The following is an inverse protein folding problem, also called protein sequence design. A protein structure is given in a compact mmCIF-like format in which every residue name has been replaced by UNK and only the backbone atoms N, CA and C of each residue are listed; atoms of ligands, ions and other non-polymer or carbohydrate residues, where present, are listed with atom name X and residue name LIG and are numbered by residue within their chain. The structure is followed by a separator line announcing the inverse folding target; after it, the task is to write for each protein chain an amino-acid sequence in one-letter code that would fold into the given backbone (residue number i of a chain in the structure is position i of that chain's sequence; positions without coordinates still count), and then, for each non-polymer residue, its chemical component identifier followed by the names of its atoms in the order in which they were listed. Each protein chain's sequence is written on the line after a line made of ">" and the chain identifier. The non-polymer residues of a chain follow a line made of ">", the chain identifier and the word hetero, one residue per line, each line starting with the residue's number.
data_IF_630684540654
#
_entry.id   IF_630684540654
#
_cell.length_a   1.000
_cell.length_b   1.000
_cell.length_c   1.000
_cell.angle_alpha   90.00
_cell.angle_beta   90.00
_cell.angle_gamma   90.00
#
_symmetry.space_group_name_H-M   'P 1'
#
loop_
_entity.id
_entity.type
_entity.pdbx_description
1 polymer ?
#
# COMPACT_ATOMS: atom_id res chain seq x y z
N UNK A 1 -3.72 46.09 20.66
CA UNK A 1 -4.16 44.92 19.74
C UNK A 1 -2.63 44.35 19.12
N UNK A 2 -2.48 43.06 19.34
CA UNK A 2 -1.60 41.86 19.17
C UNK A 2 -2.46 41.04 18.68
N UNK A 3 -1.89 40.71 17.88
CA UNK A 3 -2.39 39.40 16.61
C UNK A 3 -1.98 38.38 17.40
N UNK A 4 -3.14 37.49 17.67
CA UNK A 4 -3.06 35.31 18.23
C UNK A 4 -1.69 34.89 17.48
N UNK A 5 -0.30 34.68 18.22
CA UNK A 5 0.47 33.90 17.72
C UNK A 5 -0.28 32.24 17.75
N UNK A 6 -0.15 31.93 16.08
CA UNK A 6 -0.25 30.01 16.03
C UNK A 6 0.39 29.53 16.61
N UNK A 7 0.15 28.52 17.84
CA UNK A 7 1.08 27.49 18.48
C UNK A 7 1.20 26.50 17.58
N UNK A 8 2.75 26.92 17.36
CA UNK A 8 3.69 26.12 17.13
C UNK A 8 3.74 25.04 17.92
N UNK A 9 2.99 23.81 17.53
CA UNK A 9 3.17 21.93 18.07
C UNK A 9 4.46 21.35 17.47
N UNK A 10 5.78 21.69 18.02
CA UNK A 10 6.25 20.89 17.15
C UNK A 10 6.57 19.70 17.80
N UNK A 11 5.98 18.30 17.49
CA UNK A 11 6.26 17.38 17.86
C UNK A 11 7.37 16.74 17.97
N UNK A 12 8.27 17.04 18.69
CA UNK A 12 9.98 16.50 18.91
C UNK A 12 9.70 14.84 19.33
N UNK A 13 10.52 14.23 18.52
CA UNK A 13 10.45 12.61 18.73
C UNK A 13 10.56 12.34 19.81
N UNK A 14 10.35 13.37 20.86
CA UNK A 14 10.59 13.10 22.19
C UNK A 14 9.20 12.88 23.15
N UNK A 15 8.32 12.25 22.21
CA UNK A 15 6.93 11.73 22.75
C UNK A 15 6.80 10.17 22.84
N UNK A 16 8.01 9.80 22.29
CA UNK A 16 8.47 8.43 22.37
C UNK A 16 9.33 7.93 23.44
N UNK A 17 8.35 7.31 24.32
CA UNK A 17 9.27 6.76 25.34
C UNK A 17 10.55 6.08 25.16
N UNK A 18 11.27 6.19 26.47
CA UNK A 18 13.00 5.75 26.46
C UNK A 18 13.38 4.51 26.19
N UNK A 19 11.78 3.58 26.43
CA UNK A 19 11.67 2.41 26.59
C UNK A 19 11.25 1.91 25.00
N UNK A 20 10.72 2.86 24.34
CA UNK A 20 10.40 2.42 22.65
C UNK A 20 11.87 2.34 22.17
N UNK A 21 12.18 3.58 22.23
CA UNK A 21 12.99 4.19 21.49
C UNK A 21 14.24 3.07 21.56
N UNK A 22 14.47 2.59 22.51
CA UNK A 22 15.70 1.01 22.39
C UNK A 22 15.10 0.21 21.45
N UNK A 23 14.05 -0.11 21.28
CA UNK A 23 13.27 -1.16 20.67
C UNK A 23 13.37 -0.71 19.15
N UNK A 24 13.64 0.57 18.86
CA UNK A 24 13.64 0.74 17.17
C UNK A 24 14.86 -0.50 16.81
N UNK A 25 14.62 -1.17 15.49
CA UNK A 25 15.55 -1.45 15.25
C UNK A 25 16.03 -0.75 13.83
N UNK A 26 16.92 -0.22 14.36
CA UNK A 26 17.69 1.22 13.64
C UNK A 26 18.99 0.14 13.08
N UNK A 27 18.59 -0.59 12.42
CA UNK A 27 19.68 -1.30 11.60
C UNK A 27 19.55 -0.33 10.44
N UNK A 28 20.71 0.44 10.06
CA UNK A 28 21.10 1.32 9.11
C UNK A 28 21.07 1.05 7.66
N UNK A 29 19.52 0.62 6.98
CA UNK A 29 19.33 -0.07 5.77
C UNK A 29 19.34 0.96 5.02
N UNK A 30 20.89 1.61 4.60
CA UNK A 30 21.07 2.29 3.17
C UNK A 30 20.45 1.46 2.33
N UNK A 31 19.17 1.95 1.52
CA UNK A 31 18.75 1.52 0.43
C UNK A 31 20.07 1.13 -0.56
N UNK A 32 19.77 -0.01 -1.18
CA UNK A 32 20.27 0.04 -2.23
C UNK A 32 19.63 1.16 -3.22
N UNK A 33 20.76 2.11 -3.79
CA UNK A 33 20.01 3.16 -4.36
C UNK A 33 19.08 3.00 -5.66
N UNK A 34 18.87 1.87 -6.02
CA UNK A 34 17.74 1.01 -7.07
C UNK A 34 16.99 0.85 -6.64
N UNK A 35 16.32 0.58 -5.61
CA UNK A 35 15.01 0.31 -4.97
C UNK A 35 14.08 1.54 -5.16
N UNK A 36 14.52 2.69 -4.45
CA UNK A 36 13.77 4.09 -4.76
C UNK A 36 13.96 5.11 -6.21
N UNK A 37 14.90 4.60 -6.70
CA UNK A 37 15.19 5.25 -7.72
C UNK A 37 14.21 4.81 -8.71
N UNK A 38 13.73 3.35 -8.94
CA UNK A 38 12.67 2.77 -9.98
C UNK A 38 11.59 2.94 -9.50
N UNK A 39 11.34 3.43 -8.01
CA UNK A 39 9.75 4.69 -8.13
C UNK A 39 10.27 5.40 -8.38
N UNK A 40 10.88 6.41 -8.59
CA UNK A 40 11.24 7.56 -9.09
C UNK A 40 11.04 7.56 -10.90
N UNK A 41 11.30 6.44 -11.19
CA UNK A 41 11.37 6.55 -12.78
C UNK A 41 10.25 6.16 -13.08
N UNK A 42 9.69 5.23 -12.45
CA UNK A 42 7.74 5.25 -12.80
C UNK A 42 6.63 6.26 -12.03
N UNK A 43 7.35 7.40 -11.93
CA UNK A 43 6.97 8.67 -11.22
C UNK A 43 6.04 8.55 -10.19
N UNK A 44 6.55 7.87 -9.14
CA UNK A 44 6.00 8.25 -7.85
C UNK A 44 6.48 9.27 -7.38
N UNK A 45 6.04 9.91 -6.53
CA UNK A 45 6.95 10.42 -5.08
C UNK A 45 7.47 9.93 -4.41
N UNK A 46 8.70 10.26 -4.40
CA UNK A 46 9.40 9.56 -2.64
C UNK A 46 9.61 10.43 -1.86
N UNK A 47 9.52 9.75 -0.83
CA UNK A 47 9.90 10.88 0.78
C UNK A 47 10.54 9.87 1.16
N UNK A 48 11.59 10.64 2.53
CA UNK A 48 12.19 10.18 3.37
C UNK A 48 11.71 10.14 4.52
N UNK A 49 11.68 9.56 5.52
CA UNK A 49 11.11 9.74 7.10
C UNK A 49 12.05 10.79 7.62
N UNK A 50 13.10 10.39 7.54
CA UNK A 50 14.19 11.75 8.43
C UNK A 50 13.96 13.35 7.81
N UNK A 51 13.24 13.60 6.81
CA UNK A 51 12.81 14.58 5.73
C UNK A 51 11.35 15.26 6.42
N UNK A 52 10.71 14.08 6.39
CA UNK A 52 9.27 14.44 7.11
C UNK A 52 9.48 14.69 8.65
N UNK A 53 10.18 14.23 9.17
CA UNK A 53 10.93 13.92 11.18
C UNK A 53 11.17 15.47 10.73
N UNK A 54 12.42 16.15 10.20
CA UNK A 54 12.48 17.90 10.16
C UNK A 54 11.35 18.36 9.49
N UNK A 55 10.49 17.76 8.88
CA UNK A 55 9.74 19.13 8.70
C UNK A 55 9.31 19.57 7.54
N UNK A 56 10.14 19.12 6.73
CA UNK A 56 10.63 19.64 5.01
C UNK A 56 9.10 19.18 4.02
N UNK A 57 8.49 18.35 4.87
CA UNK A 57 7.67 17.70 3.89
C UNK A 57 6.09 17.38 4.91
N UNK A 58 5.19 17.58 4.89
CA UNK A 58 3.75 17.80 5.83
C UNK A 58 3.36 16.45 5.08
N UNK A 59 3.00 15.39 5.54
CA UNK A 59 2.36 14.09 4.79
C UNK A 59 0.71 13.65 5.63
N UNK A 60 0.31 14.78 6.45
CA UNK A 60 -1.19 14.59 6.58
C UNK A 60 -0.67 13.82 7.93
N UNK A 61 0.36 13.64 8.83
CA UNK A 61 0.12 12.68 9.62
C UNK A 61 0.53 13.31 10.95
N UNK A 62 -0.68 12.98 12.02
CA UNK A 62 -0.43 13.56 13.61
C UNK A 62 0.09 13.04 14.33
N UNK A 63 0.22 11.43 14.02
CA UNK A 63 0.99 10.44 15.32
C UNK A 63 1.92 9.56 14.42
N UNK A 64 2.78 9.09 15.13
CA UNK A 64 3.12 7.46 14.66
C UNK A 64 1.94 6.28 14.35
N UNK A 65 0.91 6.63 15.44
CA UNK A 65 -0.03 5.30 15.50
C UNK A 65 -1.28 5.62 14.24
N UNK A 66 -0.67 6.88 13.24
CA UNK A 66 -1.54 6.68 12.09
C UNK A 66 -0.66 6.14 11.16
N UNK A 67 -1.80 5.27 10.53
CA UNK A 67 -1.12 4.40 8.67
C UNK A 67 -2.08 4.75 7.70
N UNK A 68 -2.93 5.81 7.95
CA UNK A 68 -3.72 6.72 6.79
C UNK A 68 -3.08 7.57 6.91
N UNK A 69 -2.78 8.69 5.49
CA UNK A 69 -2.43 9.77 5.58
C UNK A 69 -4.10 10.60 4.96
N UNK A 70 -4.45 11.05 6.06
CA UNK A 70 -6.12 11.37 5.94
C UNK A 70 -6.24 12.65 4.97
N UNK A 71 -5.47 13.68 5.11
CA UNK A 71 -5.00 14.83 3.94
C UNK A 71 -5.09 14.89 2.63
N UNK A 72 -4.18 13.43 2.68
CA UNK A 72 -3.71 12.68 1.31
C UNK A 72 -4.89 12.59 0.41
N UNK A 73 -5.82 11.59 1.33
CA UNK A 73 -6.60 10.72 0.63
C UNK A 73 -8.06 11.84 0.64
N UNK A 74 -8.17 12.88 1.54
CA UNK A 74 -9.33 13.83 0.87
C UNK A 74 -9.01 14.51 -0.44
N UNK A 75 -7.89 14.69 -0.04
CA UNK A 75 -7.62 15.78 -1.76
C UNK A 75 -7.49 14.92 -2.77
N UNK A 76 -7.52 13.35 -2.94
CA UNK A 76 -7.44 12.54 -3.80
C UNK A 76 -9.30 12.43 -4.01
N UNK A 77 -10.12 11.56 -3.00
CA UNK A 77 -11.40 12.14 -3.08
C UNK A 77 -11.86 13.00 -3.44
N UNK A 78 -11.46 13.93 -3.28
CA UNK A 78 -12.31 15.34 -3.90
C UNK A 78 -12.13 15.35 -5.60
N UNK A 79 -10.82 15.28 -5.80
CA UNK A 79 -10.83 14.81 -6.99
C UNK A 79 -11.07 14.02 -8.05
N UNK A 80 -11.17 12.62 -7.36
CA UNK A 80 -11.83 11.83 -8.03
C UNK A 80 -13.15 11.72 -8.34
N UNK A 81 -13.78 12.40 -7.08
CA UNK A 81 -15.12 12.50 -6.82
C UNK A 81 -16.26 13.76 -6.89
N UNK A 82 -15.84 14.93 -8.40
CA UNK A 82 -15.83 16.21 -8.42
C UNK A 82 -16.98 16.25 -7.72
N UNK A 83 -18.22 15.76 -7.79
CA UNK A 83 -19.88 15.77 -8.05
C UNK A 83 -20.27 15.92 -6.32
N UNK A 84 -19.23 14.95 -5.77
CA UNK A 84 -19.76 14.87 -4.49
C UNK A 84 -20.01 15.98 -3.33
N UNK A 85 -20.75 16.06 -2.51
CA UNK A 85 -20.38 17.29 -1.64
C UNK A 85 -19.30 16.52 -0.62
N UNK A 86 -18.67 17.66 0.46
CA UNK A 86 -17.25 17.41 1.25
C UNK A 86 -18.25 16.45 2.28
N UNK A 87 -19.40 16.34 2.85
CA UNK A 87 -19.77 15.72 3.74
C UNK A 87 -20.05 13.92 3.18
N UNK A 88 -19.59 13.67 1.75
CA UNK A 88 -20.79 12.38 1.22
C UNK A 88 -18.69 11.83 1.67
N UNK A 89 -17.80 12.69 0.94
CA UNK A 89 -15.93 12.11 1.31
C UNK A 89 -15.54 12.16 2.25
N UNK A 90 -15.97 13.17 3.60
CA UNK A 90 -15.84 12.74 4.70
C UNK A 90 -16.45 11.51 5.22
N UNK A 91 -18.01 11.31 5.38
CA UNK A 91 -18.34 10.24 5.39
C UNK A 91 -17.56 8.47 4.53
N UNK A 92 -16.87 8.67 3.61
CA UNK A 92 -16.46 8.05 2.94
C UNK A 92 -14.77 8.35 3.60
N UNK A 93 -14.05 8.30 3.85
CA UNK A 93 -12.89 8.47 5.14
C UNK A 93 -13.68 8.00 6.43
N UNK A 94 -14.53 8.43 6.71
CA UNK A 94 -14.65 7.54 8.07
C UNK A 94 -14.91 6.38 8.19
N UNK A 95 -15.61 5.72 6.60
CA UNK A 95 -16.26 4.47 6.99
C UNK A 95 -14.88 3.27 6.55
N UNK A 96 -13.88 3.90 5.73
CA UNK A 96 -12.61 3.52 5.40
C UNK A 96 -11.88 3.53 6.62
N UNK A 97 -11.70 4.47 7.03
CA UNK A 97 -10.44 4.54 8.56
C UNK A 97 -11.34 4.07 9.62
N UNK A 98 -12.63 3.34 9.56
CA UNK A 98 -13.40 2.93 11.04
C UNK A 98 -12.84 1.29 11.04
N UNK A 99 -12.20 0.89 11.88
CA UNK A 99 -11.98 -0.56 12.57
C UNK A 99 -13.12 -1.39 13.23
N UNK A 100 -13.92 -2.48 12.66
CA UNK A 100 -14.80 -2.73 13.47
C UNK A 100 -14.27 -3.64 14.57
N UNK A 101 -13.22 -4.24 14.12
CA UNK A 101 -11.96 -5.50 14.96
C UNK A 101 -10.73 -5.21 15.20
N UNK A 102 -10.05 -5.75 15.86
CA UNK A 102 -8.66 -5.94 15.70
C UNK A 102 -8.35 -7.35 14.99
N UNK A 103 -9.33 -7.75 13.92
CA UNK A 103 -8.68 -9.05 13.32
C UNK A 103 -8.05 -8.35 12.12
N UNK A 104 -7.00 -8.56 11.77
CA UNK A 104 -6.21 -8.07 10.57
C UNK A 104 -6.91 -8.93 8.79
N UNK A 105 -7.29 -9.64 9.04
CA UNK A 105 -7.74 -10.57 8.18
C UNK A 105 -9.19 -10.18 7.30
N UNK A 106 -10.51 -10.14 8.47
CA UNK A 106 -11.61 -9.18 8.33
C UNK A 106 -11.42 -7.93 7.76
N UNK A 107 -10.74 -6.85 8.71
CA UNK A 107 -10.42 -5.71 7.94
C UNK A 107 -9.72 -5.20 7.11
N UNK A 108 -8.93 -6.12 6.41
CA UNK A 108 -8.32 -6.02 5.20
C UNK A 108 -9.46 -6.36 4.33
N UNK A 109 -10.11 -7.62 4.24
CA UNK A 109 -11.22 -7.60 2.87
C UNK A 109 -12.33 -7.12 3.36
N UNK A 110 -12.72 -6.62 4.19
CA UNK A 110 -13.75 -5.20 4.45
C UNK A 110 -12.90 -4.10 3.56
N UNK A 111 -11.48 -3.54 3.61
CA UNK A 111 -11.42 -2.64 2.98
C UNK A 111 -10.99 -2.69 1.54
N UNK A 112 -10.53 -4.20 1.61
CA UNK A 112 -10.67 -4.55 -0.44
C UNK A 112 -12.19 -4.26 -0.90
N UNK A 113 -12.81 -4.98 -0.32
CA UNK A 113 -14.51 -4.29 -0.66
C UNK A 113 -14.78 -3.01 -1.01
N UNK A 114 -14.37 -2.16 0.06
CA UNK A 114 -14.47 -0.65 0.07
C UNK A 114 -13.61 -0.09 -1.53
N UNK A 115 -12.40 -0.49 -1.92
CA UNK A 115 -11.68 -0.12 -2.71
C UNK A 115 -12.14 -0.47 -4.16
N UNK A 116 -12.74 -2.18 -3.86
CA UNK A 116 -13.32 -2.39 -5.22
C UNK A 116 -14.58 -2.00 -5.77
N UNK A 117 -15.70 -1.73 -4.63
CA UNK A 117 -16.79 -1.72 -4.87
C UNK A 117 -17.46 -0.15 -4.71
N UNK A 118 -16.30 0.13 -4.47
CA UNK A 118 -16.89 1.73 -3.71
C UNK A 118 -17.34 2.06 -2.62
N UNK A 119 -17.48 3.38 -1.56
CA UNK A 119 -17.65 3.14 -0.32
C UNK A 119 -19.28 4.24 -0.58
N UNK A 120 -20.23 3.31 -0.11
CA UNK A 120 -21.20 3.62 -0.13
C UNK A 120 -21.55 4.54 0.69
N UNK A 121 -22.42 6.08 0.76
CA UNK A 121 -22.26 6.92 1.71
C UNK A 121 -23.72 7.55 1.23
N UNK A 122 -24.95 8.12 2.21
CA UNK A 122 -25.72 8.46 2.35
C UNK A 122 -25.80 10.08 3.26
N UNK A 123 -26.07 11.25 1.96
CA UNK A 123 -26.13 12.26 1.89
C UNK A 123 -27.59 12.97 1.92
N UNK A 124 -27.88 14.05 2.35
CA UNK A 124 -29.12 15.33 2.22
C UNK A 124 -28.68 16.10 0.90
N UNK A 125 -29.26 16.21 -0.23
CA UNK A 125 -28.93 16.69 -1.08
C UNK A 125 -30.35 17.03 -2.20
N UNK A 126 -30.53 19.17 -1.86
CA UNK A 126 -31.54 19.11 -2.78
C UNK A 126 -33.00 18.86 -2.03
N UNK A 127 -32.97 18.68 -0.79
CA UNK A 127 -34.43 18.07 0.10
C UNK A 127 -34.73 16.75 0.58
N UNK A 128 -33.83 15.75 -0.64
CA UNK A 128 -34.23 14.16 -0.40
C UNK A 128 -32.36 13.87 0.08
N UNK A 129 -32.63 12.61 0.48
CA UNK A 129 -31.63 11.10 1.15
C UNK A 129 -30.99 10.70 -0.10
N UNK A 130 -30.09 10.87 -0.66
CA UNK A 130 -29.01 10.72 -1.50
C UNK A 130 -28.37 9.27 -1.35
N UNK A 131 -28.91 8.42 -2.32
CA UNK A 131 -27.64 7.06 -1.62
C UNK A 131 -26.55 7.13 -3.01
N UNK A 132 -25.32 6.81 -2.84
CA UNK A 132 -24.14 7.05 -3.73
C UNK A 132 -22.86 6.48 -3.15
N UNK A 133 -22.29 6.56 -4.50
CA UNK A 133 -20.82 5.81 -4.42
C UNK A 133 -19.73 6.57 -4.28
N UNK A 134 -18.82 6.57 -3.38
CA UNK A 134 -17.57 7.57 -3.14
C UNK A 134 -16.21 6.50 -3.98
N UNK A 135 -16.00 6.78 -5.01
CA UNK A 135 -14.61 5.91 -5.63
C UNK A 135 -13.08 6.08 -4.63
N UNK A 136 -12.41 5.46 -4.04
CA UNK A 136 -10.85 5.51 -3.51
C UNK A 136 -9.91 5.69 -4.26
N UNK A 137 -10.16 5.22 -5.84
CA UNK A 137 -8.63 5.48 -6.73
C UNK A 137 -9.95 5.49 -7.78
N UNK A 138 -8.95 6.40 -9.28
CA UNK A 138 -9.55 6.12 -10.51
C UNK A 138 -8.27 5.60 -11.91
N UNK A 139 -8.94 4.38 -11.90
CA UNK A 139 -8.26 3.84 -13.06
C UNK A 139 -8.51 3.84 -13.82
N UNK A 140 -9.04 5.26 -14.73
CA UNK A 140 -9.67 5.64 -16.04
C UNK A 140 -8.70 7.41 -16.32
N UNK A 141 -8.56 7.92 -14.53
CA UNK A 141 -7.08 8.96 -15.56
C UNK A 141 -6.27 9.19 -14.30
N UNK A 142 -5.03 8.02 -14.36
CA UNK A 142 -4.17 7.85 -13.21
C UNK A 142 -3.48 9.22 -12.74
N UNK A 143 -3.34 9.88 -13.08
CA UNK A 143 -2.91 11.84 -13.06
C UNK A 143 -4.06 12.37 -11.52
N UNK A 144 -5.54 11.50 -11.39
CA UNK A 144 -6.34 11.68 -10.66
C UNK A 144 -5.81 11.35 -8.71
N UNK A 145 -4.94 10.35 -8.88
CA UNK A 145 -4.60 9.24 -8.00
C UNK A 145 -2.94 10.52 -7.41
N UNK A 146 -2.82 10.13 -6.05
CA UNK A 146 -1.72 10.66 -5.77
C UNK A 146 -0.88 8.87 -5.39
N UNK A 147 0.34 9.17 -5.82
CA UNK A 147 1.09 8.47 -6.02
C UNK A 147 2.19 8.28 -5.21
N UNK A 148 2.50 8.21 -3.61
CA UNK A 148 3.79 8.02 -2.84
C UNK A 148 4.84 7.04 -2.85
N UNK A 149 5.95 6.99 -2.07
CA UNK A 149 6.29 5.97 -1.51
C UNK A 149 7.36 6.58 -0.42
N UNK A 150 7.24 6.32 0.79
CA UNK A 150 7.44 6.48 1.31
C UNK A 150 8.92 6.06 2.19
N UNK A 151 9.95 5.68 2.63
CA UNK A 151 11.33 5.57 2.87
C UNK A 151 11.93 6.02 4.24
N UNK A 152 12.39 5.01 5.15
CA UNK A 152 11.44 4.15 5.80
C UNK A 152 10.59 4.47 6.28
N UNK A 153 9.17 4.03 7.07
CA UNK A 153 8.81 4.51 7.33
C UNK A 153 8.19 3.69 8.94
N UNK A 154 8.21 4.72 10.21
CA UNK A 154 8.18 4.54 11.15
C UNK A 154 6.99 4.43 11.88
N UNK A 155 6.35 3.22 12.31
CA UNK A 155 5.11 2.84 12.95
C UNK A 155 4.96 2.50 14.49
N UNK A 156 4.23 2.99 15.02
CA UNK A 156 3.42 2.67 16.45
C UNK A 156 2.61 1.77 16.81
N UNK A 157 2.06 0.41 17.43
CA UNK A 157 1.13 -0.14 17.77
C UNK A 157 1.07 -0.15 18.94
N UNK A 158 -0.03 -0.02 19.95
CA UNK A 158 0.26 -0.55 21.47
C UNK A 158 1.64 -0.38 22.11
N UNK A 159 2.66 -1.68 21.80
CA UNK A 159 3.59 -0.99 22.77
C UNK A 159 4.98 -1.48 21.77
N UNK A 160 4.67 -1.28 20.76
CA UNK A 160 5.57 -1.89 19.60
C UNK A 160 5.83 -0.94 18.55
N UNK A 161 6.91 -0.48 18.25
CA UNK A 161 7.61 0.15 17.29
C UNK A 161 8.09 -0.55 16.48
N UNK A 162 8.08 -0.34 15.14
CA UNK A 162 8.19 -0.46 13.66
C UNK A 162 8.76 -0.08 12.65
N UNK A 163 9.80 0.34 11.88
CA UNK A 163 10.35 0.65 10.67
C UNK A 163 10.55 -0.28 9.58
N UNK A 164 8.83 -0.72 9.27
CA UNK A 164 9.08 -1.08 7.31
C UNK A 164 10.29 -0.09 6.33
N UNK A 165 10.99 -1.08 5.44
CA UNK A 165 11.99 -0.86 4.84
C UNK A 165 11.19 0.53 3.71
N UNK A 166 9.87 0.22 3.00
CA UNK A 166 9.22 0.95 1.97
C UNK A 166 7.52 0.31 2.41
N UNK A 167 6.82 1.63 2.14
CA UNK A 167 5.52 1.57 2.28
C UNK A 167 4.82 2.75 0.79
N UNK A 168 4.06 1.97 0.27
CA UNK A 168 3.96 2.75 -0.87
C UNK A 168 2.26 2.81 -0.44
N UNK A 169 2.25 4.21 -1.10
CA UNK A 169 0.81 5.23 -0.78
C UNK A 169 -0.05 5.12 -1.81
N UNK A 170 -1.33 5.25 -2.17
CA UNK A 170 -1.96 4.90 -3.18
C UNK A 170 -3.00 6.10 -3.01
N UNK A 171 -3.34 7.61 -2.63
CA UNK A 171 -4.23 8.65 -2.44
C UNK A 171 -4.46 7.99 -0.80
N UNK A 172 -3.32 7.87 -0.37
CA UNK A 172 -2.80 8.26 1.40
C UNK A 172 -2.78 6.94 2.12
N UNK A 173 -3.58 5.56 1.01
CA UNK A 173 -4.00 4.53 1.86
C UNK A 173 -2.55 3.66 1.19
N UNK A 174 -2.09 3.00 2.53
CA UNK A 174 -1.01 1.77 2.76
C UNK A 174 -1.06 0.79 1.68
N UNK A 175 -1.15 0.69 0.91
CA UNK A 175 -1.44 -0.47 -0.10
C UNK A 175 -0.12 -1.46 -0.24
N UNK A 176 0.96 -1.17 -0.67
CA UNK A 176 2.29 -2.29 -0.34
C UNK A 176 2.99 -1.80 0.58
N UNK A 177 3.62 -2.86 1.01
CA UNK A 177 5.02 -3.11 1.93
C UNK A 177 6.14 -3.64 1.61
N UNK A 178 6.87 -3.02 1.85
CA UNK A 178 8.22 -4.01 1.00
C UNK A 178 9.22 -3.90 2.25
N UNK A 179 9.63 -4.95 2.31
CA UNK A 179 10.87 -5.28 3.41
C UNK A 179 11.89 -5.90 2.64
N UNK A 180 12.84 -5.41 2.98
CA UNK A 180 14.64 -5.25 1.98
C UNK A 180 15.47 -6.18 3.15
N UNK A 181 16.56 -6.38 2.74
CA UNK A 181 17.08 -7.77 3.09
C UNK A 181 18.75 -7.44 2.47
N UNK A 182 19.67 -6.74 3.68
CA UNK A 182 20.88 -6.46 2.61
C UNK A 182 22.28 -7.58 2.82
N UNK A 183 22.47 -7.86 1.66
CA UNK A 183 23.42 -9.41 1.34
C UNK A 183 24.27 -9.04 1.97
N UNK A 184 25.15 -8.09 2.83
CA UNK A 184 26.85 -8.25 3.54
C UNK A 184 26.21 -9.05 4.97
N UNK A 185 25.36 -9.99 5.10
CA UNK A 185 25.30 -10.94 6.51
C UNK A 185 24.68 -12.41 5.36
N UNK A 186 25.80 -13.66 5.53
CA UNK A 186 26.14 -14.52 5.29
C UNK A 186 24.42 -15.20 5.90
N UNK A 187 23.93 -14.77 6.42
CA UNK A 187 22.04 -15.96 6.71
C UNK A 187 21.05 -14.70 5.80
N UNK A 188 21.83 -13.88 5.04
CA UNK A 188 20.58 -13.00 4.25
C UNK A 188 20.12 -13.63 3.56
N UNK A 189 19.19 -13.84 4.32
CA UNK A 189 18.03 -15.16 3.06
C UNK A 189 16.98 -14.12 3.23
N UNK A 190 15.79 -14.49 1.84
CA UNK A 190 14.88 -13.81 2.08
C UNK A 190 13.56 -14.32 2.88
N UNK A 191 14.05 -15.85 3.52
CA UNK A 191 13.11 -16.24 4.82
C UNK A 191 13.42 -15.45 5.94
N UNK A 192 14.26 -14.89 6.04
CA UNK A 192 14.70 -13.36 7.22
C UNK A 192 13.58 -12.31 7.04
N UNK A 193 13.46 -12.10 5.59
CA UNK A 193 12.60 -11.21 5.41
C UNK A 193 11.16 -11.42 5.88
N UNK A 194 10.81 -12.52 5.45
CA UNK A 194 9.74 -13.25 5.68
C UNK A 194 9.28 -13.32 7.20
N UNK A 195 10.20 -13.35 7.79
CA UNK A 195 10.40 -13.50 9.51
C UNK A 195 9.84 -11.86 10.11
N UNK A 196 10.75 -11.12 8.92
CA UNK A 196 10.43 -9.79 9.36
C UNK A 196 8.91 -9.12 9.24
N UNK A 197 8.36 -9.51 8.21
CA UNK A 197 6.92 -9.32 8.09
C UNK A 197 6.03 -10.32 9.07
N UNK A 198 6.05 -11.36 9.46
CA UNK A 198 5.41 -11.88 10.02
C UNK A 198 5.52 -11.43 11.59
N UNK A 199 6.05 -10.71 11.91
CA UNK A 199 6.70 -9.92 12.85
C UNK A 199 5.52 -8.99 12.93
N UNK A 200 5.77 -8.16 12.12
CA UNK A 200 5.26 -6.92 11.55
C UNK A 200 3.50 -7.27 11.13
N UNK A 201 3.21 -8.11 10.92
CA UNK A 201 1.28 -8.37 10.94
C UNK A 201 1.22 -8.63 12.06
N UNK A 202 2.21 -9.51 13.37
CA UNK A 202 1.79 -9.56 14.57
C UNK A 202 1.61 -8.37 15.56
N UNK A 203 2.43 -7.37 14.86
CA UNK A 203 2.52 -6.34 16.42
C UNK A 203 2.50 -5.36 15.75
N UNK A 204 2.29 -4.47 14.45
CA UNK A 204 1.65 -3.18 13.77
C UNK A 204 0.49 -3.87 13.03
N UNK A 205 -0.31 -4.37 13.03
CA UNK A 205 -1.22 -5.60 11.93
C UNK A 205 -2.46 -3.92 11.41
N UNK A 206 -2.10 -2.37 11.99
CA UNK A 206 -3.41 -1.63 11.42
C UNK A 206 -2.62 -1.42 10.34
N UNK A 207 -0.98 -1.41 10.14
CA UNK A 207 -0.52 -1.06 8.29
C UNK A 207 -1.02 -2.12 7.98
N UNK A 208 -1.78 -2.99 7.58
CA UNK A 208 -1.90 -3.95 6.98
C UNK A 208 -3.54 -4.18 6.57
N UNK A 209 -4.06 -3.51 7.48
CA UNK A 209 -5.50 -3.73 7.27
C UNK A 209 -6.45 -3.14 5.79
N UNK A 210 -5.07 -2.06 5.14
CA UNK A 210 -5.28 -1.56 3.82
C UNK A 210 -4.29 -2.12 2.56
N UNK A 211 -3.26 -2.92 2.70
CA UNK A 211 -2.35 -3.60 2.34
C UNK A 211 -2.79 -4.84 1.31
N UNK A 212 -2.64 -4.32 -0.16
CA UNK A 212 -2.57 -5.44 -0.89
C UNK A 212 -1.99 -6.41 -1.35
N UNK A 213 -0.43 -6.40 -1.23
CA UNK A 213 0.66 -7.32 -1.40
C UNK A 213 1.84 -6.89 -0.83
N UNK A 214 2.60 -7.69 -0.37
CA UNK A 214 3.92 -7.51 0.43
C UNK A 214 5.20 -8.28 -0.56
N UNK A 215 6.14 -7.54 -0.21
CA UNK A 215 7.16 -7.24 -1.60
C UNK A 215 8.32 -7.70 -0.36
N UNK A 216 9.39 -9.04 -0.62
CA UNK A 216 10.43 -9.20 -0.44
C UNK A 216 11.65 -8.92 -0.80
N UNK A 217 12.79 -7.87 -0.86
CA UNK A 217 14.19 -7.65 -1.50
C UNK A 217 15.21 -7.76 -0.76
N UNK A 218 15.97 -8.67 -1.93
CA UNK A 218 17.64 -9.15 -1.45
C UNK A 218 18.32 -8.81 -2.26
N UNK A 219 19.08 -7.68 -2.27
CA UNK A 219 19.87 -7.22 -3.48
C UNK A 219 18.95 -6.54 -4.90
N UNK A 220 19.56 -7.64 -5.59
CA UNK A 220 18.87 -7.46 -6.82
C UNK A 220 17.54 -8.38 -7.01
N UNK A 221 17.34 -9.49 -6.43
CA UNK A 221 16.30 -10.51 -6.21
C UNK A 221 14.93 -9.57 -5.29
N UNK A 222 13.54 -9.92 -5.58
CA UNK A 222 12.46 -9.67 -5.08
C UNK A 222 11.47 -10.68 -5.04
N UNK A 223 10.73 -10.93 -4.29
CA UNK A 223 9.52 -11.75 -3.96
C UNK A 223 8.22 -10.80 -3.75
N UNK A 224 7.59 -11.57 -4.01
CA UNK A 224 6.04 -11.12 -3.77
C UNK A 224 5.15 -11.92 -3.36
N UNK A 225 4.02 -11.47 -2.34
CA UNK A 225 3.30 -12.60 -1.53
C UNK A 225 2.01 -11.85 -0.90
N UNK A 226 0.95 -12.10 -0.25
CA UNK A 226 -0.04 -11.23 0.39
C UNK A 226 0.36 -11.88 1.58
N UNK A 227 -0.92 -11.13 2.22
CA UNK A 227 -1.08 -11.10 3.81
C UNK A 227 -1.38 -12.80 4.82
N UNK A 228 -1.81 -13.57 3.58
CA UNK A 228 -1.69 -15.23 4.11
C UNK A 228 -1.03 -15.94 3.16
N UNK A 229 -0.18 -15.94 2.60
CA UNK A 229 0.69 -16.32 2.05
C UNK A 229 2.07 -16.97 2.44
N UNK A 230 2.52 -18.31 2.57
CA UNK A 230 3.40 -19.06 2.83
C UNK A 230 4.69 -18.19 2.55
N UNK A 231 6.08 -19.15 3.21
CA UNK A 231 7.25 -18.46 2.57
C UNK A 231 6.99 -19.14 1.01
N UNK A 232 6.78 -20.15 0.60
CA UNK A 232 6.69 -20.64 -0.57
C UNK A 232 5.97 -20.10 -1.78
N UNK A 233 5.18 -19.29 -0.97
CA UNK A 233 4.10 -18.78 -1.63
C UNK A 233 4.17 -17.01 -2.47
N UNK A 234 5.89 -17.10 -1.31
CA UNK A 234 6.43 -15.82 -1.83
C UNK A 234 7.42 -16.22 -3.35
N UNK A 235 6.94 -15.79 -4.38
CA UNK A 235 7.70 -15.71 -5.66
C UNK A 235 7.83 -14.62 -6.07
N UNK A 236 8.98 -15.08 -7.55
CA UNK A 236 9.46 -13.61 -8.43
C UNK A 236 8.22 -13.32 -9.05
N UNK A 237 8.37 -11.97 -9.83
CA UNK A 237 7.59 -11.22 -10.51
C UNK A 237 8.79 -11.44 -11.94
N UNK A 238 8.13 -12.00 -12.84
CA UNK A 238 8.75 -12.17 -14.19
C UNK A 238 8.34 -11.05 -15.54
N UNK A 239 7.72 -10.26 -15.36
CA UNK A 239 7.37 -9.30 -16.79
C UNK A 239 6.96 -8.11 -16.36
N UNK A 240 7.67 -7.61 -16.99
CA UNK A 240 7.30 -5.97 -17.15
C UNK A 240 5.97 -5.88 -17.83
N UNK A 241 5.95 -5.81 -19.18
CA UNK A 241 4.93 -5.56 -19.96
C UNK A 241 4.05 -6.38 -20.75
N UNK A 242 4.11 -7.51 -19.90
CA UNK A 242 3.93 -8.90 -19.95
C UNK A 242 4.36 -9.61 -21.11
N UNK A 243 5.56 -9.37 -21.57
CA UNK A 243 6.47 -10.35 -21.93
C UNK A 243 7.54 -10.71 -21.31
N UNK A 244 7.83 -12.07 -21.61
CA UNK A 244 8.94 -12.73 -20.58
C UNK A 244 10.42 -11.97 -20.15
N UNK A 245 10.98 -12.30 -19.27
CA UNK A 245 12.55 -11.50 -18.76
C UNK A 245 12.75 -10.71 -19.54
N UNK A 246 13.39 -9.52 -19.59
CA UNK A 246 14.21 -9.08 -20.38
C UNK A 246 15.33 -9.76 -20.56
N UNK A 247 15.53 -9.75 -22.05
CA UNK A 247 16.77 -10.38 -22.38
C UNK A 247 18.09 -11.00 -21.34
N UNK A 248 18.66 -11.80 -20.86
CA UNK A 248 19.52 -11.88 -19.73
C UNK A 248 20.41 -11.03 -19.82
N UNK A 249 20.87 -10.03 -18.77
CA UNK A 249 21.49 -9.29 -18.67
C UNK A 249 21.04 -8.00 -18.48
N UNK A 250 19.53 -7.70 -19.31
CA UNK A 250 19.00 -6.14 -19.36
C UNK A 250 18.38 -5.43 -18.05
N UNK A 251 17.89 -6.63 -17.49
CA UNK A 251 17.22 -5.84 -16.12
C UNK A 251 17.41 -7.18 -15.21
N UNK A 252 17.07 -6.50 -13.73
CA UNK A 252 17.06 -7.14 -12.16
C UNK A 252 15.56 -7.46 -12.60
N UNK A 253 15.16 -8.38 -11.49
CA UNK A 253 14.39 -9.22 -10.67
C UNK A 253 13.87 -8.10 -9.76
N UNK A 254 14.56 -6.78 -8.71
CA UNK A 254 13.94 -6.03 -8.36
C UNK A 254 13.54 -4.98 -9.20
N UNK A 255 14.24 -5.04 -10.27
CA UNK A 255 13.54 -3.67 -11.55
C UNK A 255 12.19 -4.28 -11.85
N UNK A 256 12.02 -5.67 -12.75
CA UNK A 256 10.88 -6.39 -13.18
C UNK A 256 9.76 -5.91 -12.37
N UNK A 257 10.17 -6.39 -11.06
CA UNK A 257 9.02 -6.31 -10.31
C UNK A 257 8.66 -4.65 -9.83
N UNK A 258 9.47 -3.63 -9.49
CA UNK A 258 8.96 -2.29 -9.39
C UNK A 258 8.65 -1.84 -10.56
N UNK A 259 9.34 -2.22 -11.91
CA UNK A 259 8.58 -1.92 -12.75
C UNK A 259 7.68 -2.90 -13.62
N UNK A 260 7.59 -3.49 -13.36
CA UNK A 260 5.71 -4.65 -13.33
C UNK A 260 4.80 -4.21 -12.53
N UNK A 261 4.87 -4.60 -11.23
CA UNK A 261 3.53 -4.37 -10.67
C UNK A 261 3.55 -3.05 -9.97
N UNK A 262 4.28 -2.08 -9.56
CA UNK A 262 3.84 -0.81 -9.44
C UNK A 262 4.02 0.56 -10.62
N UNK A 263 3.66 -0.32 -11.91
CA UNK A 263 3.64 0.51 -13.07
C UNK A 263 1.86 0.86 -12.56
N UNK A 264 1.92 2.21 -12.93
CA UNK A 264 0.14 2.88 -12.18
C UNK A 264 -0.96 2.56 -12.35
N UNK A 265 -0.65 2.29 -14.36
CA UNK A 265 -1.81 1.69 -14.48
C UNK A 265 -2.22 -0.20 -14.19
N UNK A 266 -1.21 -1.14 -14.14
CA UNK A 266 -0.83 -2.34 -13.55
C UNK A 266 -1.34 -2.34 -12.53
N UNK A 267 -0.94 -1.92 -11.24
CA UNK A 267 -1.42 -1.30 -9.93
C UNK A 267 -2.69 -1.69 -9.55
N UNK A 268 -3.21 -0.64 -10.47
CA UNK A 268 -4.84 -0.62 -10.03
C UNK A 268 -5.44 -1.56 -10.69
N UNK A 269 -4.88 -2.30 -11.58
CA UNK A 269 -5.75 -3.34 -12.64
C UNK A 269 -5.20 -4.57 -11.31
N UNK A 270 -4.17 -4.91 -11.17
CA UNK A 270 -3.73 -5.47 -10.09
C UNK A 270 -4.63 -5.80 -8.32
N UNK A 271 -5.28 -4.75 -8.20
CA UNK A 271 -5.08 -4.43 -7.18
C UNK A 271 -6.68 -4.49 -7.02
N UNK A 272 -7.30 -4.23 -8.42
CA UNK A 272 -9.22 -3.99 -8.48
C UNK A 272 -9.46 -5.67 -8.83
N UNK A 273 -8.57 -6.17 -9.64
CA UNK A 273 -9.30 -7.18 -10.18
C UNK A 273 -8.38 -8.71 -10.31
N UNK A 274 -7.18 -8.35 -9.37
CA UNK A 274 -6.65 -10.04 -9.35
C UNK A 274 -6.30 -10.46 -8.05
N UNK A 275 -6.89 -9.67 -6.83
CA UNK A 275 -6.71 -9.67 -5.43
C UNK A 275 -8.18 -10.99 -5.43
N UNK A 276 -7.85 -12.01 -4.56
CA UNK A 276 -8.82 -12.69 -4.50
C UNK A 276 -9.05 -13.03 -3.12
N UNK A 277 -10.09 -13.26 -2.34
CA UNK A 277 -10.07 -14.07 -0.87
C UNK A 277 -11.47 -14.77 -1.06
N UNK A 278 -10.89 -15.99 -0.76
CA UNK A 278 -11.28 -17.61 -0.89
C UNK A 278 -11.82 -17.55 1.27
N UNK A 279 -12.60 -17.95 1.13
CA UNK A 279 -13.15 -18.62 2.99
C UNK A 279 -14.17 -19.87 2.88
N UNK A 280 -13.26 -20.66 3.33
CA UNK A 280 -14.32 -21.88 4.15
C UNK A 280 -14.72 -21.62 5.57
N UNK A 281 -15.18 -20.75 5.19
CA UNK A 281 -16.00 -20.59 7.28
C UNK A 281 -15.31 -20.14 7.99
N UNK A 282 -14.44 -20.86 8.21
CA UNK A 282 -13.64 -20.97 9.69
C UNK A 282 -11.81 -19.79 8.83
N UNK A 283 -11.47 -20.18 7.59
CA UNK A 283 -10.21 -19.62 7.63
C UNK A 283 -10.14 -18.75 5.96
N UNK A 284 -9.86 -17.67 5.83
CA UNK A 284 -9.93 -16.48 4.67
C UNK A 284 -8.70 -17.09 4.58
N UNK A 285 -8.16 -17.14 3.08
CA UNK A 285 -7.05 -16.79 1.80
C UNK A 285 -7.45 -15.81 0.98
N UNK A 286 -6.24 -14.98 1.31
CA UNK A 286 -6.04 -13.89 0.57
C UNK A 286 -5.18 -14.29 -0.64
N UNK A 287 -5.51 -14.44 -1.96
CA UNK A 287 -4.48 -14.95 -3.10
C UNK A 287 -4.45 -13.59 -3.83
N UNK A 288 -3.10 -13.54 -4.42
CA UNK A 288 -2.55 -12.47 -6.09
C UNK A 288 -2.60 -13.68 -7.17
N UNK A 289 -3.36 -13.01 -8.10
CA UNK A 289 -3.62 -13.93 -8.93
C UNK A 289 -2.08 -12.99 -10.26
N UNK A 290 -1.28 -14.15 -10.43
CA UNK A 290 0.04 -13.72 -11.20
C UNK A 290 -0.15 -13.95 -12.43
N UNK A 291 -0.87 -13.40 -13.43
CA UNK A 291 -1.23 -13.37 -14.55
C UNK A 291 -0.49 -12.08 -15.40
N UNK A 292 0.44 -12.79 -16.89
CA UNK A 292 0.77 -11.56 -17.56
C UNK A 292 -0.15 -11.42 -18.23
N UNK A 293 -0.23 -10.22 -18.39
CA UNK A 293 -1.91 -9.67 -18.88
C UNK A 293 -3.34 -9.83 -18.42
N UNK A 294 -4.24 -9.02 -17.78
CA UNK A 294 -5.59 -8.87 -17.95
C UNK A 294 -5.77 -7.53 -18.42
N UNK A 295 -5.07 -6.76 -19.66
CA UNK A 295 -5.82 -5.38 -19.94
C UNK A 295 -7.43 -5.51 -20.44
N UNK A 296 -8.42 -5.38 -19.55
CA UNK A 296 -9.85 -5.30 -19.35
C UNK A 296 -9.81 -5.10 -21.25
N UNK A 297 -10.48 -6.24 -21.75
CA UNK A 297 -10.70 -5.96 -22.99
C UNK A 297 -11.78 -5.27 -22.67
N UNK A 298 -12.40 -4.71 -23.43
CA UNK A 298 -13.68 -3.94 -23.73
C UNK A 298 -14.98 -4.55 -24.11
N UNK A 299 -16.03 -4.63 -22.90
CA UNK A 299 -16.93 -5.41 -23.36
C UNK A 299 -17.52 -5.41 -24.58
N UNK A 300 -17.49 -6.52 -25.25
CA UNK A 300 -18.52 -6.96 -26.65
C UNK A 300 -17.73 -7.81 -27.16
N UNK A 301 -17.19 -9.07 -26.53
CA UNK A 301 -17.21 -10.19 -27.39
C UNK A 301 -17.23 -11.35 -26.21
N UNK A 302 -18.14 -12.26 -26.78
CA UNK A 302 -18.87 -13.33 -25.69
C UNK A 302 -17.70 -14.21 -25.73
N UNK A 303 -17.57 -14.81 -25.01
CA UNK A 303 -16.29 -16.34 -24.53
C UNK A 303 -16.81 -17.50 -25.91
N UNK A 304 -15.61 -18.00 -26.09
CA UNK A 304 -15.70 -19.41 -27.18
C UNK A 304 -14.21 -19.63 -25.85
N UNK A 305 -14.93 -21.06 -25.68
CA UNK A 305 -13.96 -22.04 -24.78
C UNK A 305 -13.13 -22.45 -25.85
N UNK A 306 -11.61 -22.70 -25.68
CA UNK A 306 -11.14 -23.48 -26.26
C UNK A 306 -10.79 -24.98 -26.54
N UNK A 307 -10.59 -25.43 -27.29
CA UNK A 307 -11.01 -27.06 -27.79
C UNK A 307 -9.91 -27.52 -26.88
N UNK A 308 -10.76 -28.67 -26.17
CA UNK A 308 -9.43 -29.69 -25.52
C UNK A 308 -9.13 -30.42 -26.64
N UNK A 309 -7.37 -30.87 -26.63
CA UNK A 309 -6.35 -31.32 -27.54
C UNK A 309 -6.46 -32.51 -26.94
N UNK A 310 -6.56 -33.64 -27.76
CA UNK A 310 -6.54 -34.95 -27.23
C UNK A 310 -4.97 -35.50 -27.44
#
# INVERSE_FOLDING_TARGET
>A
MNPAQLRQTTVKASRITRKLRRRFDFTQSAPAPSLLTWFEVIGYTVLLEPDIALGKYHIGRSSYKEVVLRDRLHNALQKINPTKPPEAIAKAISQVTSTESSDLLGNNRRFHKLLTDGVEVEYFFNGEIVHEKVWLTDPSHLLNNDWLVIHPLTVVEGNHAHCPDVVVFINGLPLAVIVSIYPTNEQATFKAGYRRIQTYLQQIPKLFFYNSFLVITCGNQARVGTLTSDWEEFLPWHAIDGEDFPTKGAATELEVLIQGIFDKRRFLEEVLHLIVFESNGTNISKKFLRRPFCTVLNSNKTFRSPPICG
#
